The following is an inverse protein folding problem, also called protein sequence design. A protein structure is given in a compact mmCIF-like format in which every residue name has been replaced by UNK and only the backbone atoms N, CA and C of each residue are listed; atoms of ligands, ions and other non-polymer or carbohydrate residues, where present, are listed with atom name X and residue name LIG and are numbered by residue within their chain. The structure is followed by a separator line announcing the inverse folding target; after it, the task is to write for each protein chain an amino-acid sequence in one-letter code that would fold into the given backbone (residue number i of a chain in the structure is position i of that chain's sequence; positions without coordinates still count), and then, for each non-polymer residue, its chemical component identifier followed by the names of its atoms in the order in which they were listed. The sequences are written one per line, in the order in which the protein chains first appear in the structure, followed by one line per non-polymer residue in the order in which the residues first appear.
data_IF_756893331687
#
_entry.id   IF_756893331687
#
_cell.length_a   1.000
_cell.length_b   1.000
_cell.length_c   1.000
_cell.angle_alpha   90.00
_cell.angle_beta   90.00
_cell.angle_gamma   90.00
#
_symmetry.space_group_name_H-M   'P 1'
#
loop_
_entity.id
_entity.type
_entity.pdbx_description
1 polymer ?
#
# COMPACT_ATOMS: atom_id res chain seq x y z
N UNK A 1 -7.88 -10.26 -19.05
CA UNK A 1 -6.46 -9.97 -19.87
C UNK A 1 -7.11 -10.92 -21.79
N UNK A 2 -6.88 -9.75 -22.52
CA UNK A 2 -7.65 -10.33 -23.69
C UNK A 2 -6.41 -11.53 -24.64
N UNK A 3 -4.95 -10.67 -24.22
CA UNK A 3 -3.74 -10.60 -25.13
C UNK A 3 -3.02 -12.60 -24.32
N UNK A 4 -2.95 -12.54 -23.11
CA UNK A 4 -2.50 -14.16 -22.83
C UNK A 4 -1.22 -13.80 -22.43
N UNK A 5 -0.47 -12.50 -22.31
CA UNK A 5 1.02 -12.19 -21.70
C UNK A 5 1.45 -11.97 -20.19
N UNK A 6 1.71 -13.46 -20.04
CA UNK A 6 2.04 -13.29 -18.08
C UNK A 6 2.99 -12.84 -18.10
N UNK A 7 3.04 -11.36 -18.29
CA UNK A 7 4.35 -10.71 -17.50
C UNK A 7 4.29 -10.25 -16.28
N UNK A 8 5.84 -9.83 -15.86
CA UNK A 8 5.83 -9.67 -14.21
C UNK A 8 4.65 -8.15 -14.18
N UNK A 9 4.63 -7.43 -15.46
CA UNK A 9 4.14 -5.82 -15.26
C UNK A 9 2.65 -6.33 -15.50
N UNK A 10 1.82 -7.52 -16.03
CA UNK A 10 1.08 -7.18 -16.04
C UNK A 10 0.38 -8.44 -15.14
N UNK A 11 1.31 -9.43 -14.44
CA UNK A 11 0.65 -10.01 -13.12
C UNK A 11 0.68 -8.94 -11.90
N UNK A 12 1.09 -7.97 -11.34
CA UNK A 12 1.81 -7.30 -10.61
C UNK A 12 0.39 -5.92 -10.41
N UNK A 13 0.16 -5.25 -12.08
CA UNK A 13 -0.83 -4.41 -12.34
C UNK A 13 -2.10 -5.21 -11.91
N UNK A 14 -2.66 -6.43 -12.44
CA UNK A 14 -3.76 -7.27 -11.83
C UNK A 14 -4.31 -6.97 -10.81
N UNK A 15 -2.92 -7.39 -9.52
CA UNK A 15 -2.99 -7.15 -8.37
C UNK A 15 -3.13 -5.69 -7.40
N UNK A 16 -2.99 -4.79 -8.40
CA UNK A 16 -3.82 -3.48 -8.28
C UNK A 16 -2.73 -2.72 -7.06
N UNK A 17 -1.67 -2.60 -7.56
CA UNK A 17 -0.19 -1.96 -7.02
C UNK A 17 -0.89 -0.44 -6.10
N UNK A 18 -0.74 -0.17 -5.57
CA UNK A 18 -0.63 1.41 -4.57
C UNK A 18 -0.05 2.21 -5.44
N UNK A 19 -0.54 3.26 -6.30
CA UNK A 19 -0.57 4.25 -7.26
C UNK A 19 0.38 5.14 -6.37
N UNK A 20 1.02 5.32 -5.69
CA UNK A 20 1.79 6.01 -4.37
C UNK A 20 3.24 5.76 -4.65
N UNK A 21 3.36 4.55 -4.97
CA UNK A 21 4.75 3.61 -5.39
C UNK A 21 5.51 4.63 -6.71
N UNK A 22 4.50 5.12 -7.82
CA UNK A 22 5.11 5.13 -8.57
C UNK A 22 5.67 6.26 -8.40
N UNK A 23 5.57 7.22 -7.95
CA UNK A 23 6.71 8.61 -7.53
C UNK A 23 7.84 8.19 -6.84
N UNK A 24 7.74 7.32 -5.80
CA UNK A 24 8.77 6.66 -5.41
C UNK A 24 9.75 5.80 -6.21
N UNK A 25 9.40 5.16 -6.98
CA UNK A 25 9.59 4.04 -7.88
C UNK A 25 10.42 5.34 -9.27
N UNK A 26 9.64 6.21 -9.45
CA UNK A 26 10.31 7.10 -10.75
C UNK A 26 11.79 7.85 -9.90
N UNK A 27 11.79 8.08 -8.88
CA UNK A 27 12.74 9.18 -8.28
C UNK A 27 14.21 7.89 -7.78
N UNK A 28 13.89 6.62 -7.97
CA UNK A 28 14.36 5.44 -7.68
C UNK A 28 15.53 5.18 -9.01
N UNK A 29 14.94 4.89 -9.87
CA UNK A 29 14.94 4.65 -11.20
C UNK A 29 15.41 5.68 -12.19
N UNK A 30 15.55 6.60 -11.88
CA UNK A 30 16.27 7.76 -12.13
C UNK A 30 17.71 8.38 -12.11
N UNK A 31 17.59 8.01 -10.38
CA UNK A 31 19.05 8.00 -9.76
C UNK A 31 19.90 6.65 -10.22
N UNK A 32 19.16 5.62 -10.46
CA UNK A 32 19.91 4.91 -11.41
C UNK A 32 20.63 4.94 -12.34
N UNK A 33 19.54 5.52 -13.29
CA UNK A 33 20.13 6.08 -14.75
C UNK A 33 21.52 6.77 -14.80
N UNK A 34 21.20 8.34 -14.00
CA UNK A 34 21.92 9.23 -13.91
C UNK A 34 23.41 8.59 -13.54
N UNK A 35 23.38 7.42 -12.56
CA UNK A 35 24.55 7.18 -12.26
C UNK A 35 25.44 6.15 -12.81
N UNK A 36 24.53 5.88 -14.18
CA UNK A 36 25.19 4.48 -15.18
C UNK A 36 25.58 5.34 -16.48
N UNK A 37 24.65 6.31 -17.02
CA UNK A 37 24.55 5.85 -18.25
C UNK A 37 24.92 7.64 -18.67
N UNK A 38 25.06 8.79 -17.10
CA UNK A 38 25.58 10.33 -17.32
C UNK A 38 24.27 10.87 -17.66
N UNK A 39 23.22 10.66 -18.06
CA UNK A 39 22.30 11.07 -18.48
C UNK A 39 21.81 11.97 -17.74
N UNK A 40 21.18 13.53 -18.15
CA UNK A 40 20.50 13.98 -17.16
C UNK A 40 19.19 13.87 -17.17
N UNK A 41 18.38 14.29 -16.45
CA UNK A 41 16.76 14.47 -16.10
C UNK A 41 16.06 15.83 -16.85
N UNK A 42 15.42 15.54 -17.84
CA UNK A 42 14.84 17.08 -18.25
C UNK A 42 13.27 17.50 -17.59
N UNK A 43 12.61 16.58 -17.22
CA UNK A 43 11.45 16.89 -16.04
C UNK A 43 10.52 15.79 -16.06
N UNK A 44 9.56 16.07 -15.22
CA UNK A 44 8.23 15.02 -14.50
C UNK A 44 7.50 15.73 -15.03
N UNK A 45 6.65 14.40 -15.26
CA UNK A 45 4.67 14.74 -15.34
C UNK A 45 4.04 13.54 -14.39
N UNK A 46 2.85 14.41 -13.82
CA UNK A 46 2.08 13.47 -12.93
C UNK A 46 0.77 13.67 -13.28
N UNK A 47 0.31 12.74 -14.11
CA UNK A 47 -1.24 12.65 -14.27
C UNK A 47 -1.78 11.87 -13.05
N UNK A 48 -2.55 12.30 -11.93
CA UNK A 48 -3.26 11.76 -11.72
C UNK A 48 -4.57 12.57 -11.21
N UNK A 49 -5.27 12.04 -12.36
CA UNK A 49 -6.95 12.20 -11.98
C UNK A 49 -7.94 11.75 -10.85
N UNK A 50 -7.62 10.84 -10.48
CA UNK A 50 -8.70 10.31 -9.17
C UNK A 50 -7.81 9.79 -7.93
N UNK A 51 -7.16 10.68 -7.11
CA UNK A 51 -6.01 10.04 -6.34
C UNK A 51 -6.99 9.09 -5.06
N UNK A 52 -6.30 7.98 -4.92
CA UNK A 52 -7.33 7.01 -3.61
C UNK A 52 -6.47 7.42 -2.74
N UNK A 53 -7.68 7.20 -1.91
CA UNK A 53 -7.82 7.88 -0.40
C UNK A 53 -8.12 6.71 0.33
N UNK A 54 -7.06 6.57 1.73
CA UNK A 54 -7.37 5.70 2.24
C UNK A 54 -8.68 5.53 2.89
N UNK A 55 -9.21 3.84 3.28
CA UNK A 55 -10.20 3.56 3.79
C UNK A 55 -9.89 3.40 5.19
N UNK A 56 -11.02 3.25 5.87
CA UNK A 56 -11.52 3.01 7.19
C UNK A 56 -11.96 1.89 7.91
N UNK A 57 -11.80 1.09 8.60
CA UNK A 57 -12.44 -0.50 8.88
C UNK A 57 -12.83 -0.28 10.52
N UNK A 58 -14.11 -0.83 11.23
CA UNK A 58 -14.04 -0.37 12.55
C UNK A 58 -13.85 -2.17 12.98
N UNK A 59 -13.14 -2.37 13.56
CA UNK A 59 -12.34 -3.80 14.22
C UNK A 59 -13.24 -4.37 14.94
N UNK A 60 -13.61 -5.02 15.64
CA UNK A 60 -14.42 -5.19 17.05
C UNK A 60 -13.63 -6.54 17.63
N UNK A 61 -12.94 -6.08 18.64
CA UNK A 61 -11.79 -7.83 18.81
C UNK A 61 -12.99 -8.60 19.76
N UNK A 62 -14.28 -8.44 20.01
CA UNK A 62 -14.96 -9.85 20.65
C UNK A 62 -15.01 -10.03 19.48
N UNK A 63 -15.63 -9.83 18.36
CA UNK A 63 -15.89 -10.78 16.89
C UNK A 63 -14.45 -11.48 16.95
N UNK A 64 -13.38 -10.58 16.72
CA UNK A 64 -12.04 -11.33 16.27
C UNK A 64 -11.48 -12.53 17.52
N UNK A 65 -11.67 -12.17 18.32
CA UNK A 65 -11.37 -13.23 19.35
C UNK A 65 -12.73 -14.45 19.35
N UNK A 66 -13.96 -14.31 19.25
CA UNK A 66 -15.13 -15.56 18.72
C UNK A 66 -14.08 -16.34 17.71
N UNK A 67 -13.66 -15.33 16.46
CA UNK A 67 -13.12 -15.62 14.89
C UNK A 67 -11.83 -16.75 15.20
N UNK A 68 -10.89 -16.33 16.06
CA UNK A 68 -9.86 -16.75 16.09
C UNK A 68 -9.68 -18.59 16.88
N UNK A 69 -10.88 -18.04 17.89
CA UNK A 69 -10.82 -19.06 19.21
C UNK A 69 -9.45 -18.63 20.17
N UNK A 70 -8.90 -17.34 19.93
CA UNK A 70 -8.18 -16.96 20.89
C UNK A 70 -8.17 -15.36 21.46
N UNK A 71 -8.41 -14.87 22.87
CA UNK A 71 -8.44 -13.42 22.97
C UNK A 71 -6.93 -12.63 22.70
N UNK A 72 -7.32 -12.12 22.01
CA UNK A 72 -6.09 -11.02 21.60
C UNK A 72 -6.09 -9.92 22.35
N UNK A 73 -5.37 -9.63 23.13
CA UNK A 73 -5.48 -8.18 24.06
C UNK A 73 -5.06 -6.71 22.94
N UNK A 74 -6.63 -5.95 23.24
CA UNK A 74 -6.09 -4.57 22.47
C UNK A 74 -5.25 -3.71 22.75
N UNK A 75 -3.97 -4.28 23.49
CA UNK A 75 -2.86 -3.53 23.24
C UNK A 75 -1.55 -4.41 22.11
N UNK A 76 -2.16 -5.14 22.19
CA UNK A 76 -1.36 -6.44 21.17
C UNK A 76 -2.00 -6.73 19.54
N UNK A 77 -3.39 -6.19 19.77
CA UNK A 77 -4.06 -5.99 18.47
C UNK A 77 -3.73 -4.40 17.92
N UNK A 78 -3.49 -3.15 18.97
CA UNK A 78 -2.84 -2.57 17.97
C UNK A 78 -1.18 -2.48 17.82
N UNK A 79 -0.67 -3.05 18.47
CA UNK A 79 0.98 -3.49 17.94
C UNK A 79 1.41 -4.15 16.71
N UNK A 80 0.17 -4.75 16.45
CA UNK A 80 0.05 -5.98 14.83
C UNK A 80 -0.33 -5.16 13.84
N UNK A 81 -1.52 -4.25 13.96
CA UNK A 81 -1.75 -3.46 13.08
C UNK A 81 -0.90 -2.22 12.53
N UNK A 82 0.06 -1.57 13.71
CA UNK A 82 0.53 -0.65 13.48
C UNK A 82 1.72 -1.28 12.86
N UNK A 83 2.22 -2.16 13.36
CA UNK A 83 3.57 -2.93 12.27
C UNK A 83 3.36 -3.01 10.85
N UNK A 84 2.04 -3.39 10.70
CA UNK A 84 1.82 -3.40 9.34
C UNK A 84 1.39 -2.42 8.87
N UNK A 85 2.26 -0.93 9.28
CA UNK A 85 1.79 0.36 8.64
C UNK A 85 0.30 0.64 8.85
N UNK A 86 -0.22 0.57 9.37
CA UNK A 86 -2.43 1.15 9.30
C UNK A 86 -2.14 2.20 10.19
N UNK A 87 -2.71 2.92 10.57
CA UNK A 87 -3.05 4.21 11.59
C UNK A 87 -4.25 3.47 12.62
N UNK A 88 -3.93 3.27 13.86
CA UNK A 88 -5.27 2.70 14.67
C UNK A 88 -5.34 3.91 15.88
N UNK A 89 -7.16 4.12 15.24
CA UNK A 89 -7.44 5.31 16.33
C UNK A 89 -8.77 4.02 17.26
N UNK A 90 -8.36 4.63 18.39
CA UNK A 90 -9.18 3.92 19.68
C UNK A 90 -11.12 4.90 19.33
N UNK A 91 -12.17 3.75 18.61
CA UNK A 91 -13.56 4.24 18.42
C UNK A 91 -14.09 4.14 19.22
N UNK A 92 -14.66 5.18 20.51
CA UNK A 92 -15.10 5.63 21.81
C UNK A 92 -16.74 4.83 20.53
N UNK A 93 -17.32 3.93 21.36
CA UNK A 93 -19.01 3.44 21.29
C UNK A 93 -19.50 4.07 22.28
N UNK A 94 -20.38 5.29 21.94
CA UNK A 94 -21.18 5.49 21.90
C UNK A 94 -22.63 4.33 22.36
#
# INVERSE_FOLDING_TARGET
MNLALPTDAAIRFEKKIDPSLAEKSMVRVIEILEHISEGELEGICDQYPKKAKPWSVKLDLDYVGKLLGEDISAKRSKEILSLLGMKVNPVKSG
#
